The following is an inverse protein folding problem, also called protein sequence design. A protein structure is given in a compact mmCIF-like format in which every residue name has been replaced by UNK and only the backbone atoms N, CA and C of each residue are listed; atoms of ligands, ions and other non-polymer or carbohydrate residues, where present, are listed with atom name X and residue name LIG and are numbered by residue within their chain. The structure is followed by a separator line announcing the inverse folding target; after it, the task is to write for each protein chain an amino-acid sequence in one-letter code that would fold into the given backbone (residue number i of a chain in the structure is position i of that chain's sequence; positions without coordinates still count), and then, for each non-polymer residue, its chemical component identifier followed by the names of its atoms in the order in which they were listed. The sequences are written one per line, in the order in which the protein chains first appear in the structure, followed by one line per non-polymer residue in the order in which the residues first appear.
data_IF_285450263439
#
_entry.id   IF_285450263439
#
_cell.length_a   1.000
_cell.length_b   1.000
_cell.length_c   1.000
_cell.angle_alpha   90.00
_cell.angle_beta   90.00
_cell.angle_gamma   90.00
#
_symmetry.space_group_name_H-M   'P 1'
#
loop_
_entity.id
_entity.type
_entity.pdbx_description
1 polymer ?
#
# COMPACT_ATOMS: atom_id res chain seq x y z
N UNK A 1 -40.27 -37.96 -28.58
CA UNK A 1 -39.64 -37.38 -29.54
C UNK A 1 -39.88 -35.50 -29.54
N UNK A 2 -39.41 -35.21 -28.87
CA UNK A 2 -39.16 -33.52 -28.75
C UNK A 2 -39.98 -32.72 -28.40
N UNK A 3 -39.85 -31.91 -27.17
CA UNK A 3 -38.45 -31.40 -27.05
C UNK A 3 -38.50 -30.31 -25.71
N UNK A 4 -37.98 -30.15 -24.91
CA UNK A 4 -37.93 -29.13 -23.47
C UNK A 4 -37.79 -27.73 -24.04
N UNK A 5 -39.09 -27.37 -23.96
CA UNK A 5 -39.02 -25.46 -24.13
C UNK A 5 -38.84 -25.02 -22.43
N UNK A 6 -38.20 -25.69 -21.46
CA UNK A 6 -37.53 -24.65 -20.51
C UNK A 6 -35.87 -24.52 -19.87
N UNK A 7 -35.47 -24.04 -20.79
CA UNK A 7 -33.89 -23.52 -19.95
C UNK A 7 -33.42 -22.59 -20.90
N UNK A 8 -33.71 -21.64 -21.40
CA UNK A 8 -32.80 -20.28 -21.43
C UNK A 8 -32.48 -19.73 -19.93
N UNK A 9 -31.37 -20.13 -19.60
CA UNK A 9 -30.71 -20.19 -18.60
C UNK A 9 -30.09 -18.81 -19.38
N UNK A 10 -30.75 -17.51 -19.23
CA UNK A 10 -29.56 -16.22 -19.77
C UNK A 10 -28.45 -16.44 -18.53
N UNK A 11 -27.66 -17.08 -19.00
CA UNK A 11 -26.21 -16.82 -17.98
C UNK A 11 -25.61 -15.47 -18.24
N UNK A 12 -26.27 -14.22 -17.73
CA UNK A 12 -25.20 -12.95 -17.94
C UNK A 12 -24.43 -13.01 -17.10
N UNK A 13 -23.59 -13.60 -17.59
CA UNK A 13 -21.94 -13.69 -17.08
C UNK A 13 -21.99 -12.01 -16.97
N UNK A 14 -21.74 -11.59 -15.75
CA UNK A 14 -21.61 -10.12 -16.11
C UNK A 14 -20.70 -9.78 -14.77
N UNK A 15 -19.17 -9.92 -15.66
CA UNK A 15 -18.12 -10.11 -14.91
C UNK A 15 -17.77 -8.52 -13.68
N UNK A 16 -18.59 -7.42 -14.27
CA UNK A 16 -18.31 -6.44 -13.12
C UNK A 16 -19.41 -6.27 -12.35
N UNK A 17 -20.61 -7.32 -11.79
CA UNK A 17 -21.06 -7.38 -10.56
C UNK A 17 -20.00 -7.67 -9.73
N UNK A 18 -19.86 -9.09 -9.66
CA UNK A 18 -18.81 -8.95 -8.19
C UNK A 18 -17.85 -8.33 -7.77
N UNK A 19 -16.91 -8.18 -8.62
CA UNK A 19 -15.82 -6.62 -8.49
C UNK A 19 -16.79 -5.35 -7.19
N UNK A 20 -18.48 -5.42 -7.94
CA UNK A 20 -18.68 -4.33 -6.85
C UNK A 20 -19.00 -4.59 -6.26
N UNK A 21 -19.58 -5.80 -5.96
CA UNK A 21 -20.07 -6.60 -4.63
C UNK A 21 -19.36 -6.50 -4.06
N UNK A 22 -17.89 -6.91 -4.10
CA UNK A 22 -16.50 -7.42 -3.27
C UNK A 22 -16.06 -5.75 -3.10
N UNK A 23 -16.35 -4.24 -3.59
CA UNK A 23 -15.82 -3.38 -3.01
C UNK A 23 -17.17 -3.19 -2.09
N UNK A 24 -18.58 -3.36 -2.41
CA UNK A 24 -19.35 -3.20 -1.65
C UNK A 24 -18.98 -3.76 0.07
N UNK A 25 -18.78 -4.78 -0.29
CA UNK A 25 -18.05 -6.07 1.24
C UNK A 25 -17.42 -5.23 1.93
N UNK A 26 -16.10 -4.89 1.07
CA UNK A 26 -15.17 -4.26 1.69
C UNK A 26 -14.90 -3.17 1.90
N UNK A 27 -16.00 -2.32 1.67
CA UNK A 27 -16.57 -0.70 1.81
C UNK A 27 -17.66 -0.70 3.45
N UNK A 28 -18.59 -2.04 3.54
CA UNK A 28 -19.28 -1.86 4.81
C UNK A 28 -18.77 -3.16 5.59
N UNK A 29 -18.55 -4.24 5.31
CA UNK A 29 -18.11 -5.22 6.41
C UNK A 29 -16.30 -5.10 6.85
N UNK A 30 -15.53 -4.61 5.62
CA UNK A 30 -13.98 -4.36 5.93
C UNK A 30 -13.81 -4.11 7.02
N UNK A 31 -13.08 -5.02 8.31
CA UNK A 31 -12.41 -4.05 9.50
C UNK A 31 -11.73 -2.92 9.08
N UNK A 32 -12.18 -1.58 9.53
CA UNK A 32 -11.55 -1.00 9.56
C UNK A 32 -9.95 -1.13 9.21
N UNK A 33 -9.59 -1.25 7.39
CA UNK A 33 -8.22 -1.66 7.65
C UNK A 33 -6.85 -0.72 8.03
N UNK A 34 -6.54 -1.49 9.33
CA UNK A 34 -5.82 -0.72 9.97
C UNK A 34 -4.88 0.07 9.34
N UNK A 35 -5.04 1.32 9.63
CA UNK A 35 -4.55 2.58 8.35
C UNK A 35 -2.83 2.17 8.36
N UNK A 36 -2.55 1.56 6.97
CA UNK A 36 -1.74 0.70 6.50
C UNK A 36 -0.32 1.12 7.76
N UNK A 37 -0.21 0.38 8.63
CA UNK A 37 1.18 0.63 9.53
C UNK A 37 2.25 0.29 8.70
N UNK A 38 3.31 1.01 7.82
CA UNK A 38 4.59 0.58 7.22
C UNK A 38 5.39 0.69 8.40
N UNK A 39 5.92 -0.95 8.78
CA UNK A 39 7.51 -0.82 9.12
C UNK A 39 8.47 -0.84 8.41
N UNK A 40 9.56 -0.52 9.22
CA UNK A 40 10.65 -0.23 8.35
C UNK A 40 12.01 0.28 9.27
N UNK A 41 12.91 -0.76 9.09
CA UNK A 41 14.24 -0.81 10.00
C UNK A 41 15.19 -0.35 9.60
N UNK A 42 15.78 0.83 9.94
CA UNK A 42 16.73 1.18 9.66
C UNK A 42 18.29 1.38 10.45
N UNK A 43 19.38 0.46 9.71
CA UNK A 43 21.02 0.20 10.81
C UNK A 43 21.27 1.53 10.18
N UNK A 44 21.86 1.88 11.92
CA UNK A 44 22.87 3.43 11.69
C UNK A 44 23.78 2.91 12.34
N UNK A 45 25.32 3.97 12.79
CA UNK A 45 26.75 3.73 13.22
C UNK A 45 25.91 4.25 14.55
N UNK A 46 26.89 3.69 15.57
CA UNK A 46 27.07 4.77 16.70
C UNK A 46 27.37 6.12 16.74
N UNK A 47 28.38 6.46 15.40
CA UNK A 47 29.04 7.54 15.48
C UNK A 47 27.55 8.57 14.87
N UNK A 48 27.01 8.21 14.02
CA UNK A 48 25.85 8.53 13.52
C UNK A 48 24.82 8.95 14.39
N UNK A 49 24.41 8.09 15.44
CA UNK A 49 23.30 7.88 15.87
C UNK A 49 23.45 9.21 16.86
N UNK A 50 25.12 9.43 17.39
CA UNK A 50 25.06 10.64 18.11
C UNK A 50 25.14 12.00 18.13
N UNK A 51 25.48 11.83 16.15
CA UNK A 51 25.64 13.30 15.64
C UNK A 51 24.29 13.71 14.97
N UNK A 52 23.35 13.02 15.06
CA UNK A 52 22.65 12.72 14.26
C UNK A 52 22.06 13.13 12.65
N UNK A 53 21.90 12.30 11.90
CA UNK A 53 21.81 11.86 10.53
C UNK A 53 20.32 12.30 9.70
N UNK A 54 20.46 12.30 8.34
CA UNK A 54 19.62 12.17 7.81
C UNK A 54 18.46 11.18 6.70
N UNK A 55 18.30 9.94 7.27
CA UNK A 55 17.91 8.83 6.76
C UNK A 55 17.08 9.26 5.46
N UNK A 56 17.26 8.55 4.04
CA UNK A 56 16.29 8.19 3.02
C UNK A 56 15.90 6.91 3.47
N UNK A 57 14.10 7.16 3.68
CA UNK A 57 13.71 6.14 3.62
C UNK A 57 12.71 5.78 2.24
N UNK A 58 12.77 4.90 2.07
CA UNK A 58 11.22 4.09 0.98
C UNK A 58 10.10 4.15 1.51
N UNK A 59 9.21 4.75 1.40
CA UNK A 59 7.73 4.75 1.73
C UNK A 59 6.64 3.82 0.59
N UNK A 60 6.44 2.64 0.71
CA UNK A 60 5.32 2.61 -0.52
C UNK A 60 3.72 3.32 -0.38
N UNK A 61 3.52 4.09 -1.32
CA UNK A 61 2.24 4.43 -1.24
C UNK A 61 1.35 3.54 -2.59
N UNK A 62 0.20 3.75 -2.36
CA UNK A 62 -0.65 3.45 -3.55
C UNK A 62 -0.62 4.77 -4.01
N UNK A 63 -1.02 4.52 -5.52
CA UNK A 63 -1.69 5.69 -6.25
C UNK A 63 -2.39 5.11 -7.24
N UNK A 64 -3.10 6.13 -7.84
CA UNK A 64 -4.46 5.57 -8.55
C UNK A 64 -3.59 5.36 -10.25
N UNK A 65 -3.98 3.74 -10.34
CA UNK A 65 -3.04 3.43 -11.44
C UNK A 65 -3.64 4.43 -12.84
N UNK A 66 -2.23 5.25 -13.41
CA UNK A 66 -3.04 5.85 -14.82
C UNK A 66 -2.97 5.13 -15.87
N UNK A 67 -3.06 3.74 -16.43
CA UNK A 67 -3.54 3.39 -17.54
C UNK A 67 -4.75 3.44 -16.75
N UNK A 68 -5.79 2.55 -16.03
CA UNK A 68 -7.11 2.67 -16.37
C UNK A 68 -7.86 3.84 -15.32
N UNK A 69 -6.99 4.43 -14.76
CA UNK A 69 -8.00 6.18 -14.03
C UNK A 69 -8.63 5.52 -12.97
N UNK A 70 -8.06 4.54 -12.23
CA UNK A 70 -8.90 3.68 -10.50
C UNK A 70 -9.43 2.36 -11.05
N UNK A 71 -10.07 2.59 -12.57
CA UNK A 71 -11.36 1.90 -12.67
C UNK A 71 -11.18 0.27 -12.44
N UNK A 72 -9.61 -0.17 -13.02
CA UNK A 72 -9.15 -1.52 -12.70
C UNK A 72 -9.45 -2.30 -14.37
N UNK A 73 -10.11 -1.49 -15.04
CA UNK A 73 -9.91 -2.60 -16.56
C UNK A 73 -9.89 -1.48 -17.56
N UNK A 74 -9.97 -2.32 -18.62
CA UNK A 74 -9.44 -1.25 -20.10
C UNK A 74 -10.17 -2.12 -20.54
N UNK A 75 -11.44 -1.19 -21.18
CA UNK A 75 -12.39 -1.63 -22.24
C UNK A 75 -13.30 -2.81 -21.73
N UNK A 76 -12.71 -3.93 -22.06
CA UNK A 76 -13.84 -5.12 -21.45
C UNK A 76 -12.50 -6.31 -20.91
N UNK A 77 -11.61 -5.95 -20.50
CA UNK A 77 -9.91 -7.18 -19.74
C UNK A 77 -9.88 -5.82 -18.58
N UNK A 78 -9.35 -6.79 -17.69
CA UNK A 78 -8.63 -6.69 -16.50
C UNK A 78 -7.04 -5.63 -16.78
N UNK A 79 -6.86 -4.36 -16.20
CA UNK A 79 -6.11 -3.48 -16.63
C UNK A 79 -4.82 -4.80 -16.43
N UNK A 80 -3.68 -4.66 -17.01
CA UNK A 80 -2.53 -5.81 -17.13
C UNK A 80 -1.86 -4.83 -16.25
N UNK A 81 -1.41 -3.29 -15.82
CA UNK A 81 -0.54 -3.10 -15.04
C UNK A 81 -1.26 -2.82 -13.64
N UNK A 82 -2.47 -2.74 -13.08
CA UNK A 82 -2.93 -3.33 -11.77
C UNK A 82 -3.74 -4.70 -11.48
N UNK A 83 -3.46 -5.29 -12.82
CA UNK A 83 -4.24 -6.41 -12.45
C UNK A 83 -5.38 -6.69 -12.14
N UNK A 84 -6.59 -5.07 -12.11
CA UNK A 84 -7.87 -5.14 -11.69
C UNK A 84 -8.32 -4.40 -10.67
N UNK A 85 -6.88 -4.19 -9.91
CA UNK A 85 -7.25 -3.26 -8.77
C UNK A 85 -7.49 -1.70 -8.75
N UNK A 86 -7.25 -1.33 -9.71
CA UNK A 86 -7.61 0.15 -9.68
C UNK A 86 -6.42 1.37 -9.30
N UNK A 87 -5.43 0.42 -8.59
CA UNK A 87 -4.34 1.30 -7.62
C UNK A 87 -2.82 0.39 -7.61
N UNK A 88 -2.03 1.14 -8.27
CA UNK A 88 -0.51 0.71 -8.45
C UNK A 88 0.26 1.21 -6.95
N UNK A 89 1.23 0.33 -6.18
CA UNK A 89 2.05 0.67 -5.11
C UNK A 89 3.35 1.65 -6.03
N UNK A 90 3.31 2.17 -5.35
CA UNK A 90 4.66 3.25 -6.04
C UNK A 90 5.71 3.18 -4.65
N UNK A 91 7.01 3.88 -4.84
CA UNK A 91 7.81 3.94 -3.72
C UNK A 91 8.39 5.06 -3.91
N UNK A 92 7.73 5.72 -2.79
CA UNK A 92 8.21 7.59 -2.22
C UNK A 92 9.50 7.65 -1.28
N UNK A 93 10.70 7.83 -1.67
CA UNK A 93 11.47 8.34 -1.46
C UNK A 93 11.46 10.11 -0.28
N UNK A 94 11.35 9.64 1.37
CA UNK A 94 11.43 10.68 2.55
C UNK A 94 12.67 10.86 2.82
N UNK A 95 12.61 11.85 3.07
CA UNK A 95 14.10 12.34 4.03
C UNK A 95 13.64 12.50 5.51
N UNK A 96 13.73 11.31 6.71
CA UNK A 96 13.51 11.27 7.51
C UNK A 96 14.74 12.33 8.86
N UNK A 97 14.82 13.22 9.39
CA UNK A 97 15.73 13.52 10.26
C UNK A 97 15.58 12.41 11.76
N UNK A 98 16.59 11.92 11.96
CA UNK A 98 17.34 11.44 13.14
C UNK A 98 17.84 12.44 13.97
N UNK A 99 16.96 12.85 14.92
CA UNK A 99 17.91 13.32 16.26
C UNK A 99 18.66 13.06 16.65
N UNK A 100 19.78 13.56 17.17
CA UNK A 100 21.00 13.79 17.83
C UNK A 100 20.72 12.66 19.35
N UNK A 101 21.70 11.64 19.22
CA UNK A 101 21.90 10.94 20.84
C UNK A 101 20.43 9.81 20.39
N UNK A 102 20.33 9.44 19.54
CA UNK A 102 19.09 7.88 19.12
C UNK A 102 19.77 6.86 19.67
N UNK A 103 19.09 6.23 20.22
CA UNK A 103 19.21 4.78 21.38
C UNK A 103 18.79 3.84 20.24
N UNK A 104 19.53 2.41 20.57
CA UNK A 104 19.25 1.09 20.15
C UNK A 104 17.84 0.82 20.32
N UNK A 105 17.09 0.28 19.31
CA UNK A 105 15.76 0.36 19.53
C UNK A 105 14.66 1.14 19.88
N UNK A 106 14.88 2.48 19.36
CA UNK A 106 14.37 3.62 19.24
C UNK A 106 13.42 3.76 18.22
N UNK A 107 12.19 3.79 18.55
CA UNK A 107 10.80 3.71 17.67
C UNK A 107 10.41 5.56 17.15
N UNK A 108 10.26 5.86 15.99
CA UNK A 108 10.00 6.96 15.67
C UNK A 108 8.46 6.52 15.17
N UNK A 109 7.60 7.61 15.32
CA UNK A 109 6.22 6.99 13.91
C UNK A 109 6.04 8.75 13.49
N UNK A 110 5.49 8.66 12.78
CA UNK A 110 5.31 9.56 11.12
C UNK A 110 4.02 9.74 10.42
N UNK A 111 3.42 10.38 10.30
CA UNK A 111 2.32 10.36 9.30
C UNK A 111 3.23 11.28 7.51
N UNK A 112 2.86 10.65 6.89
CA UNK A 112 3.42 10.80 5.63
C UNK A 112 2.39 11.23 4.98
N UNK A 113 2.22 12.53 4.14
CA UNK A 113 1.23 12.92 3.33
C UNK A 113 1.83 12.57 2.20
N UNK A 114 1.30 11.74 1.46
CA UNK A 114 1.25 11.72 0.04
C UNK A 114 0.95 12.74 -0.93
N UNK A 115 1.27 13.25 -2.41
CA UNK A 115 0.55 14.00 -3.43
C UNK A 115 -0.61 13.73 -3.79
N UNK A 116 -0.70 12.18 -3.82
CA UNK A 116 -2.37 11.36 -3.78
C UNK A 116 -3.00 11.35 -3.03
N UNK A 117 -2.90 12.37 -1.32
CA UNK A 117 -4.09 12.03 0.03
C UNK A 117 -4.01 10.93 0.51
N UNK A 118 -3.05 10.03 0.26
CA UNK A 118 -2.96 9.09 1.05
C UNK A 118 -2.19 9.44 2.19
N UNK A 119 -2.55 9.20 3.31
CA UNK A 119 -1.87 9.00 4.94
C UNK A 119 -1.02 7.91 5.56
N UNK A 120 -0.05 8.00 5.15
CA UNK A 120 0.48 6.28 6.08
C UNK A 120 1.19 6.72 7.20
N UNK A 121 1.04 5.97 8.04
CA UNK A 121 1.41 5.89 8.93
C UNK A 121 2.91 5.15 9.06
N UNK A 122 3.99 5.62 9.23
CA UNK A 122 5.56 5.10 9.47
C UNK A 122 5.74 4.87 10.91
N UNK A 123 6.19 3.51 10.98
CA UNK A 123 6.73 2.88 12.42
C UNK A 123 8.28 2.93 11.97
N UNK A 124 9.45 3.89 11.79
CA UNK A 124 10.86 3.44 11.90
C UNK A 124 11.15 2.85 13.25
N UNK A 125 12.00 1.62 12.93
CA UNK A 125 12.68 1.06 14.05
C UNK A 125 14.39 1.64 13.68
N UNK A 126 15.30 2.06 14.56
CA UNK A 126 16.19 2.08 14.71
C UNK A 126 17.44 0.96 15.33
N UNK A 127 18.31 0.34 14.42
CA UNK A 127 18.55 -0.31 14.97
C UNK A 127 20.27 -0.13 15.08
N UNK A 128 21.09 0.10 15.84
CA UNK A 128 22.69 0.53 15.81
C UNK A 128 23.39 -0.82 15.47
N UNK A 129 23.73 -0.68 14.43
CA UNK A 129 24.97 -1.45 14.41
C UNK A 129 26.19 -1.48 15.19
N UNK A 130 26.88 -1.75 16.08
CA UNK A 130 27.77 -1.77 16.69
C UNK A 130 28.72 -2.75 16.19
N UNK A 131 29.80 -2.32 15.21
CA UNK A 131 30.88 -3.13 14.39
C UNK A 131 31.96 -2.91 16.02
N UNK A 132 31.89 -3.39 16.64
CA UNK A 132 33.29 -3.52 17.67
C UNK A 132 34.03 -4.25 17.32
N UNK A 133 35.50 -4.22 16.52
CA UNK A 133 36.36 -4.72 16.75
C UNK A 133 37.35 -4.62 17.28
#
# INVERSE_FOLDING_TARGET
MLHECFADEIAIDFPSVERVVDRMRDAFLGERADADVLRADVSVSPREAVAGLVVPVEVPVRVTCLQCGGRGETWTEACDVCGGRGDSEMYHGVRVPLPPGVAHGARIRFRLRSPDQSSVRVELHVSIRSHVR
#
